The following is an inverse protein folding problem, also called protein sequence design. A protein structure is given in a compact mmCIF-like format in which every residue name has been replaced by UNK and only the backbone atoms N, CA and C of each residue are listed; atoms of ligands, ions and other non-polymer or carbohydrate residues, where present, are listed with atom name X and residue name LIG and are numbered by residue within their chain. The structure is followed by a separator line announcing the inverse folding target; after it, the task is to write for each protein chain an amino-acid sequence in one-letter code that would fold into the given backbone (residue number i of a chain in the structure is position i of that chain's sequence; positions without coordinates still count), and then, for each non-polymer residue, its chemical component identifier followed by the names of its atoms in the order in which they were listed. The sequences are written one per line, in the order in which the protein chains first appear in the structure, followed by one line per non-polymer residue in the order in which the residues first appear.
data_IF_772735149500
#
_entry.id   IF_772735149500
#
_cell.length_a   1.000
_cell.length_b   1.000
_cell.length_c   1.000
_cell.angle_alpha   90.00
_cell.angle_beta   90.00
_cell.angle_gamma   90.00
#
_symmetry.space_group_name_H-M   'P 1'
#
loop_
_entity.id
_entity.type
_entity.pdbx_description
1 polymer ?
#
# COMPACT_ATOMS: atom_id res chain seq x y z
N UNK A 1 -53.13 4.23 40.03
CA UNK A 1 -54.13 3.24 41.19
C UNK A 1 -55.34 2.46 40.90
N UNK A 2 -55.22 1.17 40.31
CA UNK A 2 -55.34 -0.27 40.66
C UNK A 2 -54.75 -1.52 39.88
N UNK A 3 -54.34 -2.50 40.78
CA UNK A 3 -53.70 -3.64 40.41
C UNK A 3 -55.20 -4.57 40.10
N UNK A 4 -55.23 -5.23 38.81
CA UNK A 4 -56.08 -6.59 39.30
C UNK A 4 -55.38 -7.79 38.20
N UNK A 5 -54.78 -8.62 39.02
CA UNK A 5 -53.95 -9.81 39.24
C UNK A 5 -55.47 -10.86 39.00
N UNK A 6 -55.01 -11.79 38.39
CA UNK A 6 -55.69 -13.25 37.93
C UNK A 6 -54.32 -14.34 37.91
N UNK A 7 -54.21 -15.07 39.06
CA UNK A 7 -53.22 -16.31 38.89
C UNK A 7 -54.36 -17.59 38.82
N UNK A 8 -53.28 -18.31 38.12
CA UNK A 8 -53.81 -19.92 38.31
C UNK A 8 -54.57 -20.94 37.43
N UNK A 9 -54.28 -21.86 36.51
CA UNK A 9 -54.67 -23.20 36.24
C UNK A 9 -54.58 -23.93 35.97
N UNK A 10 -53.95 -25.28 36.67
CA UNK A 10 -53.37 -25.96 35.39
C UNK A 10 -54.14 -26.91 35.40
N UNK A 11 -54.27 -27.27 34.07
CA UNK A 11 -54.75 -28.99 33.09
C UNK A 11 -55.56 -28.75 31.96
N UNK A 12 -54.43 -30.03 31.54
CA UNK A 12 -54.96 -31.05 30.49
C UNK A 12 -55.22 -29.96 28.82
N UNK A 13 -54.87 -30.98 28.01
CA UNK A 13 -54.90 -31.02 26.17
C UNK A 13 -56.83 -31.36 26.06
N UNK A 14 -57.01 -30.43 25.25
CA UNK A 14 -58.24 -31.14 24.13
C UNK A 14 -57.80 -30.15 23.25
N UNK A 15 -58.68 -30.85 21.63
CA UNK A 15 -58.47 -30.90 20.95
C UNK A 15 -59.32 -29.51 20.03
N UNK A 16 -59.10 -28.57 18.85
CA UNK A 16 -59.81 -27.86 17.93
C UNK A 16 -61.07 -28.70 17.14
N UNK A 17 -62.01 -27.57 17.62
CA UNK A 17 -62.89 -27.96 16.59
C UNK A 17 -64.03 -26.71 15.95
N UNK A 18 -64.23 -26.14 14.88
CA UNK A 18 -64.47 -24.83 14.18
C UNK A 18 -65.48 -24.24 14.44
N UNK A 19 -65.48 -22.79 13.59
CA UNK A 19 -67.01 -21.87 13.20
C UNK A 19 -67.60 -21.36 14.72
N UNK A 20 -67.27 -19.99 14.44
CA UNK A 20 -68.49 -19.01 14.63
C UNK A 20 -67.39 -17.65 14.17
N UNK A 21 -67.92 -17.36 12.40
CA UNK A 21 -67.46 -15.83 12.19
C UNK A 21 -68.32 -14.82 13.17
N UNK A 22 -67.97 -13.73 13.07
CA UNK A 22 -68.61 -12.24 12.85
C UNK A 22 -68.06 -11.42 13.90
N UNK A 23 -67.52 -10.16 12.92
CA UNK A 23 -67.43 -8.76 13.47
C UNK A 23 -66.96 -8.36 14.75
N UNK A 24 -65.35 -7.95 14.80
CA UNK A 24 -65.21 -6.89 15.18
C UNK A 24 -63.80 -6.34 15.01
N UNK A 25 -63.02 -5.27 14.52
CA UNK A 25 -62.26 -4.56 15.02
C UNK A 25 -60.66 -5.20 14.38
N UNK A 26 -60.38 -5.09 13.24
CA UNK A 26 -59.09 -5.12 12.69
C UNK A 26 -58.13 -3.98 13.47
N UNK A 27 -56.72 -4.96 14.18
CA UNK A 27 -55.71 -3.68 14.26
C UNK A 27 -54.77 -4.18 12.90
N UNK A 28 -54.49 -2.81 12.71
CA UNK A 28 -53.15 -2.32 11.87
C UNK A 28 -52.21 -3.23 11.39
N UNK A 29 -52.03 -3.66 10.19
CA UNK A 29 -51.26 -4.61 9.19
C UNK A 29 -50.06 -3.43 9.10
N UNK A 30 -48.87 -3.96 9.56
CA UNK A 30 -47.42 -3.13 9.22
C UNK A 30 -47.53 -3.60 7.97
N UNK A 31 -46.75 -2.36 7.37
CA UNK A 31 -46.42 -2.72 5.62
C UNK A 31 -44.96 -3.67 5.37
N UNK A 32 -45.38 -4.56 4.60
CA UNK A 32 -44.13 -5.54 4.27
C UNK A 32 -42.92 -4.65 3.73
N UNK A 33 -41.51 -5.59 4.33
CA UNK A 33 -40.38 -4.87 3.70
C UNK A 33 -40.55 -4.43 2.64
N UNK A 34 -39.86 -2.94 2.28
CA UNK A 34 -39.19 -2.40 1.22
C UNK A 34 -37.73 -2.59 1.09
N UNK A 35 -37.43 -3.65 0.13
CA UNK A 35 -36.18 -3.72 -0.39
C UNK A 35 -35.42 -2.71 -1.27
N UNK A 36 -34.89 -2.01 -0.85
CA UNK A 36 -33.70 -1.20 -1.53
C UNK A 36 -33.10 -1.37 -2.32
N UNK A 37 -33.01 -1.05 -3.87
CA UNK A 37 -31.85 -1.61 -4.32
C UNK A 37 -30.55 -0.90 -4.25
N UNK A 38 -29.42 -1.27 -4.30
CA UNK A 38 -28.00 -0.89 -3.99
C UNK A 38 -27.86 -0.52 -6.02
N UNK A 39 -27.86 1.40 -5.96
CA UNK A 39 -27.03 2.18 -6.12
C UNK A 39 -28.02 3.32 -6.47
N UNK A 40 -26.78 4.65 -6.14
CA UNK A 40 -27.19 5.99 -6.30
C UNK A 40 -28.00 6.44 -4.72
N UNK A 41 -27.40 7.01 -4.15
CA UNK A 41 -28.04 7.64 -3.46
C UNK A 41 -27.28 8.57 -1.92
N UNK A 42 -26.30 9.02 -2.32
CA UNK A 42 -25.37 10.15 -1.80
C UNK A 42 -26.29 11.38 -0.89
N UNK A 43 -27.32 11.89 -1.53
CA UNK A 43 -27.91 12.95 -0.92
C UNK A 43 -29.22 12.92 -0.41
N UNK A 44 -29.63 11.74 -0.86
CA UNK A 44 -31.81 11.21 -0.67
C UNK A 44 -32.01 10.37 0.56
N UNK A 45 -30.75 9.77 1.18
CA UNK A 45 -31.00 9.15 2.34
C UNK A 45 -30.43 9.79 4.04
N UNK A 46 -29.51 10.99 3.57
CA UNK A 46 -29.35 11.61 4.78
C UNK A 46 -30.41 12.77 5.20
N UNK A 47 -31.27 13.21 3.88
CA UNK A 47 -32.14 14.36 4.51
C UNK A 47 -33.10 13.69 4.59
N UNK A 48 -33.84 11.56 3.98
CA UNK A 48 -35.02 11.42 4.59
C UNK A 48 -34.49 10.62 6.33
N UNK A 49 -33.19 10.49 6.77
CA UNK A 49 -32.91 10.11 8.18
C UNK A 49 -33.16 11.18 8.61
N UNK A 50 -32.38 12.24 8.39
CA UNK A 50 -32.39 13.29 9.60
C UNK A 50 -34.27 13.73 10.05
N UNK A 51 -34.62 13.94 8.74
CA UNK A 51 -36.27 14.32 8.75
C UNK A 51 -36.89 13.32 9.64
N UNK A 52 -36.88 12.43 9.32
CA UNK A 52 -37.53 11.09 10.17
C UNK A 52 -37.04 11.35 12.11
N UNK A 53 -35.37 11.80 11.93
CA UNK A 53 -35.50 11.60 13.41
C UNK A 53 -35.23 13.06 14.20
N UNK A 54 -35.56 14.74 13.05
CA UNK A 54 -35.84 15.50 14.06
C UNK A 54 -37.43 15.50 14.10
N UNK A 55 -38.08 14.40 13.42
CA UNK A 55 -39.51 14.36 13.75
C UNK A 55 -39.79 13.69 15.05
N UNK A 56 -38.88 12.84 15.14
CA UNK A 56 -39.04 11.62 16.75
C UNK A 56 -37.84 12.21 17.33
N UNK A 57 -37.61 13.70 17.48
CA UNK A 57 -36.86 13.79 19.02
C UNK A 57 -35.33 13.87 18.76
N UNK A 58 -34.94 13.05 18.10
CA UNK A 58 -33.74 12.48 18.33
C UNK A 58 -32.33 13.32 17.23
N UNK A 59 -32.95 14.57 17.29
CA UNK A 59 -32.10 15.52 16.05
C UNK A 59 -30.50 15.43 17.37
N UNK A 60 -30.20 15.43 18.45
CA UNK A 60 -29.03 15.28 19.27
C UNK A 60 -28.22 14.03 18.75
N UNK A 61 -29.01 12.53 19.07
CA UNK A 61 -28.54 11.74 18.31
C UNK A 61 -27.91 11.43 16.75
N UNK A 62 -28.27 12.02 16.15
CA UNK A 62 -27.75 12.26 14.57
C UNK A 62 -26.80 13.25 14.34
N UNK A 63 -26.82 14.50 15.14
CA UNK A 63 -25.50 15.34 15.59
C UNK A 63 -24.89 14.44 16.33
N UNK A 64 -24.32 13.67 17.03
CA UNK A 64 -23.40 13.21 17.54
C UNK A 64 -22.95 12.14 16.79
N UNK A 65 -24.02 11.38 15.88
CA UNK A 65 -23.54 10.47 14.94
C UNK A 65 -22.55 10.88 13.76
N UNK A 66 -23.38 11.87 13.17
CA UNK A 66 -22.65 13.00 12.09
C UNK A 66 -21.07 13.45 12.96
N UNK A 67 -20.65 14.03 13.81
CA UNK A 67 -19.75 14.70 14.46
C UNK A 67 -18.53 13.13 14.72
N UNK A 68 -19.27 11.39 14.70
CA UNK A 68 -18.14 10.94 15.14
C UNK A 68 -18.15 10.52 13.84
N UNK A 69 -18.44 10.47 12.58
CA UNK A 69 -18.09 10.02 11.27
C UNK A 69 -17.30 11.22 10.94
N UNK A 70 -17.71 12.35 10.88
CA UNK A 70 -16.33 13.27 10.71
C UNK A 70 -15.32 13.10 11.44
N UNK A 71 -15.43 12.60 12.16
CA UNK A 71 -14.05 12.43 13.75
C UNK A 71 -13.10 11.49 12.91
N UNK A 72 -14.30 10.25 12.52
CA UNK A 72 -13.20 8.92 11.84
C UNK A 72 -12.41 9.36 10.56
N UNK A 73 -12.83 9.88 9.62
CA UNK A 73 -13.12 10.14 8.55
C UNK A 73 -11.86 11.57 8.71
N UNK A 74 -11.56 12.19 9.05
CA UNK A 74 -10.37 13.09 9.75
C UNK A 74 -9.32 12.36 10.64
N UNK A 75 -9.25 11.39 10.95
CA UNK A 75 -8.38 10.54 11.39
C UNK A 75 -7.72 9.37 10.21
N UNK A 76 -8.13 8.93 9.08
CA UNK A 76 -7.71 8.28 8.21
C UNK A 76 -6.81 9.30 7.48
N UNK A 77 -7.71 10.79 7.06
CA UNK A 77 -6.86 11.99 6.40
C UNK A 77 -5.46 12.13 6.98
N UNK A 78 -5.46 12.05 8.48
CA UNK A 78 -4.49 12.16 9.27
C UNK A 78 -3.37 11.06 9.20
N UNK A 79 -3.45 9.78 8.62
CA UNK A 79 -2.81 8.73 9.18
C UNK A 79 -2.39 8.84 7.90
N UNK A 80 -3.31 9.10 6.38
CA UNK A 80 -2.70 9.12 4.80
C UNK A 80 -1.82 10.57 4.79
N UNK A 81 -1.75 11.15 5.50
CA UNK A 81 -0.97 12.57 5.88
C UNK A 81 0.73 12.44 6.43
N UNK A 82 0.17 11.73 7.43
CA UNK A 82 1.39 10.88 8.15
C UNK A 82 2.30 9.94 6.96
N UNK A 83 1.78 8.96 6.54
CA UNK A 83 2.46 8.03 5.39
C UNK A 83 3.26 8.94 4.24
N UNK A 84 2.31 10.22 3.95
CA UNK A 84 2.71 10.99 2.89
C UNK A 84 4.18 11.56 2.87
N UNK A 85 4.02 12.00 4.36
CA UNK A 85 5.62 12.79 4.70
C UNK A 85 6.39 11.63 4.79
N UNK A 86 6.60 10.54 6.01
CA UNK A 86 7.22 9.23 5.93
C UNK A 86 7.95 9.28 4.85
N UNK A 87 6.82 8.89 3.93
CA UNK A 87 7.51 8.94 2.37
C UNK A 87 8.09 9.69 1.44
N UNK A 88 8.18 11.13 2.06
CA UNK A 88 8.98 11.64 0.97
C UNK A 88 9.95 11.49 1.32
N UNK A 89 10.33 11.66 2.99
CA UNK A 89 11.84 11.59 3.56
C UNK A 89 12.29 10.63 3.23
N UNK A 90 11.81 9.20 3.03
CA UNK A 90 12.38 8.18 2.94
C UNK A 90 12.85 8.02 1.06
N UNK A 91 12.06 8.81 0.38
CA UNK A 91 12.14 8.96 -0.91
C UNK A 91 13.81 9.78 -1.15
N UNK A 92 14.12 10.51 -0.16
CA UNK A 92 15.34 11.29 -0.59
C UNK A 92 16.61 10.64 -0.53
N UNK A 93 16.66 9.65 -0.21
CA UNK A 93 18.03 8.66 -0.86
C UNK A 93 18.36 9.19 -2.34
N UNK A 94 17.49 8.49 -3.17
CA UNK A 94 17.90 8.47 -4.59
C UNK A 94 18.63 9.88 -5.43
N UNK A 95 17.61 10.82 -5.19
CA UNK A 95 18.06 11.79 -5.66
C UNK A 95 19.20 12.69 -5.07
N UNK A 96 19.40 11.61 -4.10
CA UNK A 96 20.84 12.19 -2.94
C UNK A 96 21.64 11.80 -3.20
N UNK A 97 21.84 10.55 -3.68
CA UNK A 97 22.63 9.77 -4.71
C UNK A 97 24.15 10.16 -5.24
N UNK A 98 23.78 10.85 -6.46
CA UNK A 98 24.39 11.76 -7.32
C UNK A 98 25.82 12.81 -6.09
N UNK A 99 25.22 13.19 -4.93
CA UNK A 99 26.23 14.06 -4.34
C UNK A 99 26.77 13.27 -3.16
N UNK A 100 26.02 12.71 -3.06
CA UNK A 100 26.81 11.49 -1.93
C UNK A 100 27.78 10.17 -2.08
N UNK A 101 27.49 9.82 -3.54
CA UNK A 101 28.92 8.89 -4.15
C UNK A 101 30.18 9.94 -4.11
N UNK A 102 30.17 10.56 -4.88
CA UNK A 102 31.16 11.39 -4.66
C UNK A 102 31.97 11.85 -3.40
N UNK A 103 30.90 12.31 -2.64
CA UNK A 103 31.36 12.93 -1.00
C UNK A 103 32.11 12.25 -0.31
N UNK A 104 31.66 10.94 -0.29
CA UNK A 104 31.95 9.71 0.66
C UNK A 104 32.69 8.54 -0.04
N UNK A 105 33.19 8.34 -1.28
CA UNK A 105 33.76 7.69 -2.18
C UNK A 105 32.71 6.02 -2.40
N UNK A 106 31.56 6.43 -2.36
CA UNK A 106 30.94 5.01 -2.41
C UNK A 106 30.95 4.57 -3.95
N UNK A 107 30.52 3.25 -3.79
CA UNK A 107 30.65 2.47 -5.18
C UNK A 107 29.25 2.65 -5.26
N UNK A 108 28.64 1.99 -6.58
CA UNK A 108 27.72 1.34 -7.00
C UNK A 108 26.75 0.90 -6.24
N UNK A 109 27.57 -0.36 -5.82
CA UNK A 109 26.89 -1.53 -4.71
C UNK A 109 26.79 -1.18 -3.51
N UNK A 110 27.56 0.09 -3.11
CA UNK A 110 26.91 0.55 -1.65
C UNK A 110 26.13 1.44 -1.58
N UNK A 111 25.85 2.28 -2.96
CA UNK A 111 24.53 2.98 -3.26
C UNK A 111 23.38 1.91 -3.25
N UNK A 112 23.56 0.99 -3.66
CA UNK A 112 21.83 0.26 -3.83
C UNK A 112 22.24 -0.15 -2.84
N UNK A 113 23.14 -0.99 -1.94
CA UNK A 113 23.07 -1.15 -0.75
C UNK A 113 22.25 -0.28 0.65
N UNK A 114 22.56 0.90 0.23
CA UNK A 114 21.39 1.84 1.28
C UNK A 114 19.96 1.85 0.58
N UNK A 115 19.78 1.44 -0.74
CA UNK A 115 18.26 1.56 -0.63
C UNK A 115 17.56 -0.07 -0.12
N UNK A 116 18.36 -1.11 0.16
CA UNK A 116 18.72 -2.03 0.35
C UNK A 116 17.96 -2.52 2.14
N UNK A 117 19.14 -1.17 2.78
CA UNK A 117 19.02 -1.60 4.16
C UNK A 117 17.44 -0.38 4.61
N UNK A 118 17.11 0.62 3.52
CA UNK A 118 15.66 0.93 3.91
C UNK A 118 14.63 0.15 3.66
N UNK A 119 14.92 -0.95 2.79
CA UNK A 119 13.83 -1.65 2.45
C UNK A 119 13.85 -3.03 3.72
N UNK A 120 14.82 -3.62 3.40
CA UNK A 120 15.02 -4.91 4.32
C UNK A 120 14.46 -5.02 5.84
N UNK A 121 14.41 -4.15 6.59
CA UNK A 121 13.76 -4.45 7.70
C UNK A 121 12.75 -4.33 7.16
N UNK A 122 11.79 -4.38 6.38
CA UNK A 122 10.05 -4.76 6.24
C UNK A 122 9.67 -6.13 6.55
N UNK A 123 10.98 -7.27 6.32
CA UNK A 123 11.00 -8.36 6.68
C UNK A 123 10.11 -8.81 7.70
N UNK A 124 10.83 -7.34 8.90
CA UNK A 124 10.14 -7.69 10.09
C UNK A 124 8.55 -6.81 10.52
N UNK A 125 7.93 -6.45 8.98
CA UNK A 125 6.55 -5.94 9.37
C UNK A 125 5.68 -7.07 10.88
N UNK A 126 5.63 -8.30 10.21
CA UNK A 126 4.88 -9.38 10.88
C UNK A 126 5.23 -9.36 12.58
N UNK A 127 6.56 -9.19 12.56
CA UNK A 127 6.94 -8.97 14.70
C UNK A 127 6.31 -8.05 14.59
N UNK A 128 6.62 -6.82 14.10
CA UNK A 128 6.53 -5.48 14.51
C UNK A 128 4.72 -4.95 14.59
N UNK A 129 4.32 -5.87 13.76
CA UNK A 129 2.78 -5.43 13.76
C UNK A 129 2.29 -6.54 15.30
N UNK A 130 2.75 -7.31 15.70
CA UNK A 130 2.62 -8.06 16.86
C UNK A 130 2.91 -7.64 18.12
N UNK A 131 3.86 -6.82 18.32
CA UNK A 131 4.34 -5.95 19.13
C UNK A 131 3.42 -5.08 19.22
N UNK A 132 3.23 -4.58 18.25
CA UNK A 132 2.36 -3.20 18.10
C UNK A 132 0.61 -3.25 18.18
N UNK A 133 0.40 -4.55 18.49
CA UNK A 133 -0.70 -5.14 19.44
C UNK A 133 -0.77 -4.88 21.00
N UNK A 134 0.76 -5.07 21.58
CA UNK A 134 1.07 -4.99 23.13
C UNK A 134 1.28 -3.46 23.20
N UNK A 135 1.86 -2.72 22.43
CA UNK A 135 1.87 -1.46 23.26
C UNK A 135 1.10 -0.61 22.39
N UNK A 136 1.10 0.58 22.52
CA UNK A 136 0.49 2.00 21.77
C UNK A 136 0.89 2.48 20.30
N UNK A 137 0.23 1.55 19.39
CA UNK A 137 0.31 1.74 18.04
C UNK A 137 0.37 3.38 17.32
N UNK A 138 -0.31 4.33 18.52
CA UNK A 138 -0.08 5.36 18.36
C UNK A 138 1.18 6.24 18.15
N UNK A 139 2.48 5.63 19.25
CA UNK A 139 3.67 5.86 18.90
C UNK A 139 4.47 5.27 18.20
N UNK A 140 4.36 4.62 16.95
CA UNK A 140 4.54 3.95 16.18
C UNK A 140 4.14 4.90 14.95
N UNK A 141 2.84 5.21 14.61
CA UNK A 141 2.36 5.31 13.27
C UNK A 141 2.82 7.77 13.55
N UNK A 142 3.04 8.24 14.72
CA UNK A 142 3.45 9.66 15.52
C UNK A 142 4.51 9.64 15.26
N UNK A 143 5.84 8.74 15.60
CA UNK A 143 7.24 8.80 15.55
C UNK A 143 7.51 8.61 14.14
N UNK A 144 7.31 7.28 13.57
CA UNK A 144 7.91 7.53 12.24
C UNK A 144 8.15 8.33 11.16
N UNK A 145 6.96 8.50 11.08
CA UNK A 145 7.83 10.51 9.98
C UNK A 145 8.50 11.59 10.77
N UNK A 146 8.49 11.36 12.36
CA UNK A 146 9.86 12.46 12.99
C UNK A 146 11.13 11.84 12.70
N UNK A 147 11.22 10.34 12.96
CA UNK A 147 12.44 10.01 13.10
C UNK A 147 13.36 9.69 11.53
N UNK A 148 12.28 9.04 10.64
CA UNK A 148 12.53 9.29 8.79
C UNK A 148 13.18 10.86 8.69
N UNK A 149 12.25 11.65 9.26
CA UNK A 149 12.49 13.21 8.81
C UNK A 149 13.77 13.58 9.30
N UNK A 150 14.32 13.07 10.45
CA UNK A 150 15.02 13.51 11.36
C UNK A 150 16.44 12.77 10.96
N UNK A 151 16.34 11.25 10.78
CA UNK A 151 17.57 10.96 10.19
C UNK A 151 17.99 11.42 7.99
N UNK A 152 17.03 11.11 7.81
CA UNK A 152 17.04 11.36 6.28
C UNK A 152 17.42 12.64 5.90
N UNK A 153 17.14 13.90 6.81
CA UNK A 153 17.76 15.50 6.37
C UNK A 153 18.82 15.44 6.99
N UNK A 154 19.53 14.67 7.92
CA UNK A 154 20.84 14.74 8.21
C UNK A 154 21.86 13.52 7.30
N UNK A 155 21.52 13.27 6.43
CA UNK A 155 21.80 12.06 5.43
C UNK A 155 23.65 12.80 4.87
N UNK A 156 23.05 14.17 4.61
CA UNK A 156 23.96 15.07 3.85
C UNK A 156 25.24 15.28 4.77
N UNK A 157 24.95 15.06 6.16
CA UNK A 157 26.14 15.24 7.23
C UNK A 157 26.92 14.52 7.50
N UNK A 158 26.62 13.17 7.07
CA UNK A 158 27.04 11.65 7.64
C UNK A 158 28.81 11.69 7.41
N UNK A 159 29.65 11.69 8.17
CA UNK A 159 30.87 12.02 8.07
C UNK A 159 31.73 10.77 7.22
N UNK A 160 31.05 9.79 7.07
CA UNK A 160 31.44 8.73 6.55
C UNK A 160 30.67 7.52 6.31
N UNK A 161 30.95 6.32 5.44
CA UNK A 161 29.95 5.05 5.25
C UNK A 161 29.15 4.32 6.27
N UNK A 162 30.20 4.05 7.09
CA UNK A 162 29.17 3.25 8.26
C UNK A 162 28.15 4.28 8.69
N UNK A 163 28.25 5.36 8.91
CA UNK A 163 27.40 6.27 10.15
C UNK A 163 26.21 6.36 9.06
N UNK A 164 26.34 6.64 7.39
CA UNK A 164 25.72 6.59 6.30
C UNK A 164 24.30 4.93 6.36
N UNK A 165 24.88 4.25 6.47
CA UNK A 165 24.60 2.75 6.52
C UNK A 165 23.76 2.60 8.10
N UNK A 166 24.23 3.16 8.93
CA UNK A 166 23.57 3.11 10.02
C UNK A 166 22.64 4.30 10.39
N UNK A 167 22.31 5.24 9.57
CA UNK A 167 21.47 6.33 9.46
C UNK A 167 20.22 5.08 8.57
N UNK A 168 20.63 5.03 7.74
CA UNK A 168 19.51 4.54 6.51
C UNK A 168 18.57 3.04 7.26
N UNK A 169 18.87 2.04 7.93
CA UNK A 169 19.06 1.10 8.40
C UNK A 169 18.31 1.44 9.37
N UNK A 170 18.27 2.89 10.75
CA UNK A 170 17.73 2.94 11.34
C UNK A 170 15.89 3.51 10.72
N UNK A 171 16.49 4.33 9.77
CA UNK A 171 15.10 5.01 8.72
C UNK A 171 14.53 3.38 8.14
N UNK A 172 15.06 2.36 7.99
CA UNK A 172 14.24 0.99 7.50
C UNK A 172 13.11 0.66 8.33
N UNK A 173 14.06 0.73 10.10
CA UNK A 173 12.79 0.16 11.07
C UNK A 173 11.69 0.98 11.04
N UNK A 174 11.91 2.38 11.07
CA UNK A 174 11.04 3.58 11.55
C UNK A 174 10.19 2.96 10.21
N UNK A 175 10.23 2.88 8.87
CA UNK A 175 9.21 2.37 8.15
C UNK A 175 8.55 1.06 8.08
N UNK A 176 9.40 -0.15 8.20
CA UNK A 176 8.87 -1.02 8.89
C UNK A 176 7.75 -0.69 10.11
N UNK A 177 8.28 -0.10 11.34
CA UNK A 177 7.43 -0.08 12.20
C UNK A 177 6.18 0.82 11.96
N UNK A 178 6.28 1.53 11.05
CA UNK A 178 4.68 3.06 10.45
C UNK A 178 4.05 1.59 9.31
N UNK A 179 4.38 1.03 8.79
CA UNK A 179 3.52 -0.13 7.86
C UNK A 179 3.00 -0.98 8.17
N UNK A 180 3.79 -1.91 9.18
CA UNK A 180 2.79 -2.64 10.01
C UNK A 180 1.67 -2.22 10.26
N UNK A 181 1.91 -1.61 10.98
CA UNK A 181 -0.29 -0.78 12.00
C UNK A 181 -0.64 0.27 11.23
N UNK A 182 -0.35 0.97 10.30
CA UNK A 182 -0.89 2.05 10.07
C UNK A 182 -2.08 1.31 9.16
N UNK A 183 -1.70 0.58 8.00
CA UNK A 183 -3.22 0.11 7.23
C UNK A 183 -4.64 -0.57 7.93
N UNK A 184 -4.09 -1.02 8.89
CA UNK A 184 -5.11 -1.73 10.51
C UNK A 184 -5.49 -0.34 10.61
N UNK A 185 -5.10 0.46 11.24
CA UNK A 185 -5.64 1.84 11.72
C UNK A 185 -6.61 2.45 11.08
N UNK A 186 -6.07 2.62 9.58
CA UNK A 186 -6.85 3.11 8.71
C UNK A 186 -8.02 2.15 8.43
N UNK A 187 -8.32 1.03 8.70
CA UNK A 187 -9.08 -0.13 8.32
C UNK A 187 -10.32 0.09 8.95
N UNK A 188 -9.89 0.61 10.79
CA UNK A 188 -10.49 0.69 11.47
C UNK A 188 -11.56 1.62 11.63
N UNK A 189 -10.62 2.83 11.02
CA UNK A 189 -11.01 4.37 11.07
C UNK A 189 -11.76 4.49 10.10
N UNK A 190 -11.93 3.64 8.57
CA UNK A 190 -12.67 3.59 7.66
C UNK A 190 -14.30 3.03 7.61
N UNK A 191 -14.92 2.25 8.81
CA UNK A 191 -15.52 1.74 9.20
C UNK A 191 -16.10 0.73 7.79
N UNK A 192 -17.27 1.07 7.58
CA UNK A 192 -17.78 0.24 5.88
C UNK A 192 -17.39 0.52 5.23
N UNK A 193 -16.09 1.76 4.58
CA UNK A 193 -15.41 1.65 3.71
C UNK A 193 -14.10 1.55 3.16
N UNK A 194 -13.80 0.72 4.02
CA UNK A 194 -12.26 0.26 3.87
C UNK A 194 -11.33 0.36 3.15
N UNK A 195 -12.15 0.05 2.12
CA UNK A 195 -11.37 0.16 0.46
C UNK A 195 -10.91 1.62 0.24
N UNK A 196 -11.76 2.18 0.44
CA UNK A 196 -11.45 3.99 0.47
C UNK A 196 -10.58 4.66 1.60
N UNK A 197 -10.59 4.54 2.49
CA UNK A 197 -9.95 4.60 3.22
C UNK A 197 -8.60 3.98 3.21
N UNK A 198 -8.16 3.21 2.62
CA UNK A 198 -7.02 2.04 2.08
C UNK A 198 -6.58 2.93 1.15
N UNK A 199 -7.39 3.36 0.36
CA UNK A 199 -6.89 4.29 -1.14
C UNK A 199 -6.33 5.54 -0.79
N UNK A 200 -6.91 6.27 0.19
CA UNK A 200 -6.35 7.51 0.85
C UNK A 200 -5.30 7.51 1.55
N UNK A 201 -5.02 6.08 2.16
CA UNK A 201 -3.42 6.34 2.65
C UNK A 201 -2.66 5.51 1.66
N UNK A 202 -3.02 4.84 1.07
CA UNK A 202 -2.17 4.49 -0.35
C UNK A 202 -1.23 5.74 -1.41
N UNK A 203 -2.42 6.29 -1.70
CA UNK A 203 -2.50 7.96 -2.17
C UNK A 203 -1.42 9.10 -1.54
N UNK A 204 -1.09 8.66 -0.44
CA UNK A 204 -0.24 9.57 0.75
C UNK A 204 0.82 8.93 0.26
N UNK A 205 0.97 7.67 0.32
CA UNK A 205 2.61 7.05 0.10
C UNK A 205 2.83 7.63 -1.43
N UNK A 206 2.61 7.31 -1.99
CA UNK A 206 2.50 7.24 -3.74
C UNK A 206 3.38 8.99 -3.81
N UNK A 207 2.11 9.96 -3.42
CA UNK A 207 2.35 11.53 -3.34
C UNK A 207 3.37 11.81 -3.10
N UNK A 208 3.93 11.55 -1.64
CA UNK A 208 4.84 11.19 -0.84
C UNK A 208 6.19 11.21 -1.16
N UNK A 209 6.63 9.85 -2.14
CA UNK A 209 7.84 9.36 -2.83
C UNK A 209 7.42 10.16 -4.01
N UNK A 210 6.66 10.89 -4.68
CA UNK A 210 6.50 11.45 -5.90
C UNK A 210 7.14 13.27 -5.45
N UNK A 211 6.64 13.63 -4.54
CA UNK A 211 7.22 14.85 -4.21
C UNK A 211 8.60 14.84 -3.24
N UNK A 212 9.04 13.77 -2.79
CA UNK A 212 10.31 13.72 -1.80
C UNK A 212 11.59 14.18 -2.67
N UNK A 213 11.66 13.98 -4.09
CA UNK A 213 12.98 13.74 -5.30
C UNK A 213 13.17 15.84 -5.27
N UNK A 214 11.46 16.68 -5.44
CA UNK A 214 11.27 17.99 -5.39
C UNK A 214 12.03 18.65 -4.14
N UNK A 215 11.46 18.21 -2.87
CA UNK A 215 11.65 18.62 -1.91
C UNK A 215 12.66 18.54 -1.45
N UNK A 216 13.77 17.83 -1.62
CA UNK A 216 15.35 17.63 -1.17
C UNK A 216 16.44 17.92 -2.42
N UNK A 217 16.09 18.26 -3.53
CA UNK A 217 16.68 18.96 -4.46
C UNK A 217 16.65 20.59 -4.40
N UNK A 218 15.05 20.63 -3.82
CA UNK A 218 14.94 22.20 -3.79
C UNK A 218 15.70 22.59 -1.93
N UNK A 219 16.02 21.75 -1.24
CA UNK A 219 16.82 21.94 -0.16
C UNK A 219 17.97 22.47 -0.30
N UNK A 220 18.62 21.07 -1.23
CA UNK A 220 20.22 21.21 -1.48
C UNK A 220 20.13 22.29 -2.54
N UNK A 221 19.34 22.69 -3.39
CA UNK A 221 19.91 23.87 -3.79
C UNK A 221 20.17 25.08 -2.86
N UNK A 222 19.14 25.30 -1.91
CA UNK A 222 19.10 26.41 -1.38
C UNK A 222 20.27 26.39 -0.13
N UNK A 223 20.50 25.17 0.76
CA UNK A 223 21.11 25.38 1.82
C UNK A 223 22.33 24.28 1.20
N UNK A 224 22.85 23.79 0.83
CA UNK A 224 23.57 23.07 0.17
C UNK A 224 23.24 21.14 1.07
N UNK A 225 24.24 20.39 0.50
CA UNK A 225 23.79 19.17 1.75
C UNK A 225 23.74 18.73 2.45
N UNK A 226 24.93 19.13 3.49
CA UNK A 226 24.54 19.39 4.80
C UNK A 226 23.68 20.31 5.35
N UNK A 227 23.06 21.17 5.02
CA UNK A 227 21.89 21.93 5.32
C UNK A 227 20.37 21.53 5.29
N UNK A 228 20.41 20.41 4.77
CA UNK A 228 19.28 19.83 4.37
C UNK A 228 18.71 19.70 5.90
N UNK A 229 19.37 19.14 7.30
CA UNK A 229 18.75 18.94 8.12
C UNK A 229 17.71 19.53 8.58
N UNK A 230 17.13 21.01 7.99
CA UNK A 230 16.27 21.64 8.56
C UNK A 230 14.83 21.38 7.96
N UNK A 231 15.03 20.79 7.01
CA UNK A 231 13.90 19.78 6.82
C UNK A 231 13.60 18.61 8.22
N UNK A 232 14.06 18.60 8.92
CA UNK A 232 13.73 17.58 10.61
C UNK A 232 12.43 18.07 10.65
N UNK A 233 13.07 19.90 10.81
CA UNK A 233 11.75 20.68 11.32
C UNK A 233 10.31 20.42 10.73
N UNK A 234 10.14 20.24 9.56
CA UNK A 234 8.47 19.97 9.02
C UNK A 234 8.31 18.46 8.93
N UNK A 235 9.30 17.51 9.30
CA UNK A 235 8.28 15.87 10.17
C UNK A 235 8.36 16.14 11.20
N UNK A 236 9.26 16.71 12.43
CA UNK A 236 8.47 17.08 13.30
C UNK A 236 7.20 17.78 13.95
N UNK A 237 6.89 18.83 13.06
CA UNK A 237 5.57 19.77 12.87
C UNK A 237 4.89 19.10 12.38
N UNK A 238 4.73 18.29 11.67
CA UNK A 238 3.54 17.50 11.45
C UNK A 238 3.37 16.20 12.20
N UNK A 239 4.33 15.56 12.75
CA UNK A 239 4.32 14.40 13.66
C UNK A 239 3.86 14.90 14.99
N UNK A 240 4.22 16.42 15.61
CA UNK A 240 3.69 16.54 16.63
C UNK A 240 1.69 17.09 16.21
N UNK A 241 1.47 17.55 15.03
CA UNK A 241 0.12 17.71 14.98
C UNK A 241 -0.62 16.32 15.14
N UNK A 242 -0.55 15.59 14.52
CA UNK A 242 -0.76 14.09 14.09
C UNK A 242 -1.13 13.37 15.54
N UNK A 243 0.21 13.69 16.80
CA UNK A 243 0.01 13.20 17.88
C UNK A 243 -1.53 14.02 18.66
N UNK A 244 -1.50 15.53 18.17
CA UNK A 244 -2.61 16.13 19.17
C UNK A 244 -4.00 15.65 18.46
N UNK A 245 -3.76 15.63 17.42
CA UNK A 245 -5.43 14.89 16.58
C UNK A 245 -5.81 13.14 16.91
N UNK A 246 -4.31 12.46 16.48
CA UNK A 246 -4.71 11.34 17.05
C UNK A 246 -5.01 11.22 18.80
N UNK A 247 -4.59 11.38 19.51
CA UNK A 247 -4.97 11.21 21.17
C UNK A 247 -6.13 11.34 21.40
N UNK A 248 -7.48 11.98 20.52
CA UNK A 248 -8.73 11.56 20.88
C UNK A 248 -9.14 10.53 20.20
N UNK A 249 -8.47 9.45 19.21
CA UNK A 249 -9.69 9.07 18.42
C UNK A 249 -9.09 7.30 19.15
N UNK A 250 -10.04 7.03 19.02
CA UNK A 250 -10.31 5.07 19.50
C UNK A 250 -9.26 4.29 18.77
N UNK A 251 -8.46 4.07 18.57
CA UNK A 251 -7.61 2.91 17.53
C UNK A 251 -7.53 1.63 18.54
N UNK A 252 -8.86 1.12 18.18
CA UNK A 252 -8.91 -0.59 18.10
C UNK A 252 -7.98 -1.76 17.60
N UNK A 253 -7.69 -2.37 18.33
CA UNK A 253 -6.36 -3.55 18.48
C UNK A 253 -7.06 -4.75 17.32
N UNK A 254 -6.16 -4.58 16.15
CA UNK A 254 -6.07 -6.10 14.96
C UNK A 254 -6.06 -7.28 16.33
N UNK A 255 -6.78 -8.06 15.65
CA UNK A 255 -6.54 -9.53 16.19
C UNK A 255 -5.20 -10.26 14.98
N UNK A 256 -4.43 -10.62 14.59
CA UNK A 256 -3.96 -11.35 13.93
C UNK A 256 -4.20 -12.59 14.79
N UNK A 257 -5.15 -13.27 13.79
CA UNK A 257 -5.36 -15.10 13.67
C UNK A 257 -4.54 -15.93 13.48
N UNK A 258 -4.40 -17.01 14.74
CA UNK A 258 -2.51 -17.36 14.10
C UNK A 258 -2.66 -18.63 13.32
N UNK A 259 -2.33 -18.27 11.88
CA UNK A 259 -2.28 -18.96 10.67
C UNK A 259 -1.07 -19.75 10.49
N UNK A 260 -1.36 -20.65 10.33
CA UNK A 260 0.50 -21.96 10.29
C UNK A 260 0.67 -21.42 8.85
N UNK A 261 2.06 -20.74 8.56
CA UNK A 261 2.78 -20.44 7.28
C UNK A 261 3.18 -21.57 6.82
N UNK A 262 3.37 -22.35 7.66
CA UNK A 262 3.80 -24.09 6.74
C UNK A 262 2.80 -24.75 5.63
N UNK A 263 1.69 -24.64 6.13
CA UNK A 263 0.24 -25.20 5.47
C UNK A 263 0.33 -24.39 4.36
N UNK A 264 -0.03 -22.79 4.59
CA UNK A 264 -0.08 -22.10 3.59
C UNK A 264 0.91 -21.66 2.39
N UNK A 265 2.09 -21.79 2.75
CA UNK A 265 3.10 -21.92 1.87
C UNK A 265 3.05 -23.25 0.81
N UNK A 266 2.85 -24.61 1.09
CA UNK A 266 2.26 -25.88 0.58
C UNK A 266 1.36 -25.37 -0.92
N UNK A 267 0.41 -24.58 -0.36
CA UNK A 267 -0.84 -24.90 -1.43
C UNK A 267 -0.39 -23.35 -2.45
N UNK A 268 0.77 -22.15 -2.27
CA UNK A 268 1.01 -21.56 -3.02
C UNK A 268 2.35 -21.93 -3.47
N UNK A 269 2.74 -23.13 -3.56
CA UNK A 269 4.31 -23.79 -4.38
C UNK A 269 4.20 -23.64 -5.72
N UNK A 270 3.35 -23.88 -6.21
CA UNK A 270 3.11 -24.16 -7.86
C UNK A 270 3.06 -22.78 -8.73
N UNK A 271 3.20 -21.54 -7.84
CA UNK A 271 3.26 -20.47 -8.59
C UNK A 271 4.77 -19.76 -7.67
N UNK A 272 5.13 -20.35 -6.80
CA UNK A 272 6.57 -19.33 -6.35
C UNK A 272 7.12 -19.29 -7.32
N UNK A 273 7.99 -20.47 -8.32
CA UNK A 273 9.24 -20.40 -9.28
C UNK A 273 8.79 -19.47 -10.38
N UNK A 274 7.65 -19.23 -11.01
CA UNK A 274 6.96 -18.26 -12.25
C UNK A 274 7.13 -17.11 -11.57
N UNK A 275 6.43 -16.54 -10.40
CA UNK A 275 6.22 -15.27 -9.53
C UNK A 275 7.47 -15.19 -9.29
N UNK A 276 8.85 -15.58 -8.70
CA UNK A 276 9.63 -15.36 -8.63
C UNK A 276 10.35 -15.47 -9.86
N UNK A 277 10.46 -15.11 -11.00
CA UNK A 277 11.13 -15.27 -11.60
C UNK A 277 10.55 -13.78 -12.70
N UNK A 278 9.38 -14.01 -12.39
CA UNK A 278 8.49 -12.51 -13.24
C UNK A 278 8.89 -11.20 -11.70
N UNK A 279 8.88 -11.20 -10.69
CA UNK A 279 9.45 -10.36 -9.96
C UNK A 279 10.53 -10.23 -10.11
N UNK A 280 11.50 -11.13 -9.94
CA UNK A 280 13.31 -10.77 -10.17
C UNK A 280 13.39 -9.81 -11.38
N UNK A 281 12.99 -10.68 -12.52
CA UNK A 281 12.78 -10.30 -14.21
C UNK A 281 12.86 -8.34 -13.91
N UNK A 282 11.65 -7.75 -13.30
CA UNK A 282 10.93 -6.60 -12.89
C UNK A 282 11.91 -6.02 -12.18
N UNK A 283 12.70 -6.77 -11.10
CA UNK A 283 13.35 -5.79 -10.12
C UNK A 283 14.55 -5.54 -10.20
N UNK A 284 15.37 -5.70 -11.61
CA UNK A 284 16.20 -4.65 -12.30
C UNK A 284 15.71 -3.57 -12.98
N UNK A 285 14.73 -3.41 -13.82
CA UNK A 285 14.49 -2.48 -13.85
C UNK A 285 13.88 -1.14 -13.08
N UNK A 286 12.73 -1.74 -12.16
CA UNK A 286 12.40 -1.10 -11.13
C UNK A 286 13.78 -0.21 -10.07
N UNK A 287 14.90 -0.97 -10.03
CA UNK A 287 15.94 -0.76 -9.20
C UNK A 287 16.59 0.21 -10.20
N UNK A 288 16.83 -0.15 -11.16
CA UNK A 288 17.34 1.31 -12.30
C UNK A 288 16.52 2.45 -12.22
N UNK A 289 15.16 2.43 -12.21
CA UNK A 289 13.99 3.50 -11.96
C UNK A 289 14.42 4.20 -10.66
N UNK A 290 14.23 3.35 -9.77
CA UNK A 290 13.52 4.30 -8.53
C UNK A 290 14.61 4.66 -7.69
N UNK A 291 15.93 3.48 -7.57
CA UNK A 291 17.18 4.35 -6.54
C UNK A 291 18.03 4.85 -7.66
N UNK A 292 18.51 4.51 -8.98
CA UNK A 292 19.79 4.96 -9.69
C UNK A 292 19.09 5.56 -10.91
N UNK A 293 17.98 6.33 -10.91
CA UNK A 293 17.61 7.44 -12.25
C UNK A 293 18.51 8.55 -11.97
N UNK A 294 18.18 9.23 -10.84
CA UNK A 294 18.73 10.21 -10.91
C UNK A 294 19.99 10.55 -11.27
N UNK A 295 21.00 9.41 -10.28
CA UNK A 295 22.39 9.60 -10.91
C UNK A 295 22.60 8.91 -12.20
N UNK A 296 22.27 8.14 -12.39
CA UNK A 296 22.14 7.87 -13.95
C UNK A 296 21.69 9.41 -15.09
N UNK A 297 20.93 9.87 -14.81
CA UNK A 297 20.78 11.34 -15.68
C UNK A 297 21.69 12.44 -15.04
N UNK A 298 22.08 12.40 -13.73
CA UNK A 298 23.23 13.08 -13.41
C UNK A 298 24.64 12.45 -14.32
N UNK A 299 25.06 11.66 -14.43
CA UNK A 299 25.83 10.96 -14.21
C UNK A 299 26.06 10.99 -15.99
N UNK A 300 24.94 11.89 -16.76
CA UNK A 300 25.30 12.07 -18.27
C UNK A 300 24.96 13.55 -18.85
N UNK A 301 25.68 14.21 -17.54
CA UNK A 301 25.47 15.71 -17.33
C UNK A 301 24.66 16.68 -17.20
N UNK A 302 23.35 16.04 -17.13
CA UNK A 302 22.35 16.16 -16.57
C UNK A 302 22.37 17.72 -15.02
N UNK A 303 21.62 18.41 -14.65
CA UNK A 303 21.75 19.07 -13.55
C UNK A 303 20.45 18.36 -12.35
N UNK A 304 20.75 18.60 -11.17
CA UNK A 304 20.21 17.81 -9.90
C UNK A 304 18.78 18.68 -10.23
N UNK A 305 18.26 19.39 -10.59
CA UNK A 305 16.84 19.49 -11.17
C UNK A 305 16.20 18.95 -11.66
N UNK A 306 16.75 18.41 -12.69
CA UNK A 306 16.66 17.46 -14.05
C UNK A 306 16.60 15.93 -13.51
N UNK A 307 17.52 15.94 -12.92
CA UNK A 307 17.60 14.68 -12.04
C UNK A 307 16.70 14.19 -11.34
N UNK A 308 16.10 15.10 -10.29
CA UNK A 308 14.66 14.72 -9.47
C UNK A 308 13.90 15.11 -10.13
N UNK A 309 13.49 15.90 -11.23
CA UNK A 309 12.02 15.84 -11.96
C UNK A 309 11.71 14.96 -12.79
N UNK A 310 13.16 14.02 -13.23
CA UNK A 310 13.13 12.88 -13.73
C UNK A 310 12.21 11.80 -12.71
N UNK A 311 12.63 11.61 -11.41
CA UNK A 311 12.26 10.55 -10.37
C UNK A 311 11.00 10.68 -10.34
N UNK A 312 10.61 12.18 -10.29
CA UNK A 312 9.32 13.06 -9.84
C UNK A 312 8.26 12.59 -10.85
N UNK A 313 8.55 12.71 -12.32
CA UNK A 313 7.51 12.55 -13.51
C UNK A 313 7.21 11.22 -13.41
N UNK A 314 8.34 10.38 -13.42
CA UNK A 314 8.23 9.02 -13.11
C UNK A 314 7.03 8.42 -12.00
N UNK A 315 7.24 9.04 -11.33
CA UNK A 315 6.94 8.48 -9.72
C UNK A 315 5.07 9.09 -10.26
N UNK A 316 4.89 10.00 -10.67
CA UNK A 316 3.21 10.38 -10.43
C UNK A 316 3.01 9.83 -11.53
N UNK A 317 3.33 9.04 -12.70
CA UNK A 317 3.26 9.09 -13.86
C UNK A 317 2.79 7.11 -13.44
N UNK A 318 3.62 6.77 -12.61
CA UNK A 318 3.77 5.32 -11.75
C UNK A 318 2.25 5.62 -11.08
N UNK A 319 2.17 6.52 -10.09
CA UNK A 319 1.25 6.49 -9.16
C UNK A 319 -0.51 6.48 -9.97
N UNK A 320 -0.22 6.67 -11.50
CA UNK A 320 -1.80 7.31 -11.99
C UNK A 320 -1.63 6.18 -12.68
N UNK A 321 -0.61 5.30 -13.15
CA UNK A 321 -0.52 3.59 -13.97
C UNK A 321 -1.19 3.01 -12.74
N UNK A 322 -0.57 2.61 -11.73
CA UNK A 322 -1.38 1.58 -10.81
C UNK A 322 -2.91 1.96 -10.61
N UNK A 323 -3.62 3.19 -10.19
CA UNK A 323 -4.61 3.46 -10.25
C UNK A 323 -5.43 3.19 -11.85
N UNK A 324 -5.22 3.83 -12.97
CA UNK A 324 -5.68 2.97 -13.84
C UNK A 324 -5.30 1.72 -14.84
N UNK A 325 -4.37 0.63 -14.12
CA UNK A 325 -4.56 -0.90 -14.43
C UNK A 325 -5.02 -1.47 -13.97
N UNK A 326 -5.24 -0.80 -12.33
CA UNK A 326 -6.47 -1.81 -11.74
C UNK A 326 -8.10 -1.81 -12.62
N UNK A 327 -8.42 -0.63 -12.53
CA UNK A 327 -9.70 -0.60 -13.43
C UNK A 327 -9.87 -0.98 -14.62
N UNK A 328 -8.31 -0.92 -15.81
CA UNK A 328 -8.48 -1.92 -16.61
C UNK A 328 -8.79 -3.42 -16.79
N UNK A 329 -7.81 -3.47 -16.06
CA UNK A 329 -7.57 -5.11 -15.94
C UNK A 329 -8.61 -5.83 -15.41
N UNK A 330 -10.03 -5.18 -14.51
CA UNK A 330 -11.19 -5.82 -14.12
C UNK A 330 -11.98 -5.68 -14.92
N UNK A 331 -12.12 -5.07 -16.54
CA UNK A 331 -12.63 -4.92 -17.59
C UNK A 331 -12.19 -5.82 -19.00
N UNK A 332 -10.55 -5.86 -19.27
CA UNK A 332 -10.34 -6.43 -19.88
C UNK A 332 -9.46 -7.52 -19.48
N UNK A 333 -9.49 -8.24 -18.31
CA UNK A 333 -8.72 -9.10 -17.48
C UNK A 333 -7.47 -9.01 -16.98
N UNK A 334 -7.02 -9.94 -16.07
CA UNK A 334 -5.95 -9.94 -15.59
C UNK A 334 -4.56 -9.71 -16.47
N UNK A 335 -4.64 -10.83 -17.41
CA UNK A 335 -3.43 -11.64 -17.94
C UNK A 335 -2.53 -10.66 -19.04
N UNK A 336 -4.35 -9.78 -20.02
CA UNK A 336 -3.34 -9.14 -21.16
C UNK A 336 -2.69 -8.08 -20.95
N UNK A 337 -3.37 -7.46 -19.55
CA UNK A 337 -2.42 -5.87 -18.47
C UNK A 337 -0.93 -6.35 -18.48
N UNK A 338 -1.27 -7.38 -17.67
CA UNK A 338 0.47 -8.35 -17.17
C UNK A 338 1.20 -8.44 -18.58
N UNK A 339 0.67 -9.44 -19.66
CA UNK A 339 1.62 -9.15 -21.12
C UNK A 339 2.07 -7.81 -21.54
N UNK A 340 1.23 -7.26 -21.32
CA UNK A 340 1.13 -5.44 -21.86
C UNK A 340 2.27 -4.89 -21.17
N UNK A 341 2.29 -4.81 -19.96
CA UNK A 341 3.14 -4.08 -18.91
C UNK A 341 4.88 -4.86 -18.96
N UNK A 342 4.59 -6.53 -19.13
CA UNK A 342 5.81 -7.23 -19.33
C UNK A 342 6.21 -6.65 -20.48
N UNK A 343 6.19 -6.65 -21.58
CA UNK A 343 6.24 -5.95 -23.17
C UNK A 343 6.95 -4.82 -23.41
N UNK A 344 6.05 -3.84 -22.81
CA UNK A 344 5.90 -2.53 -22.94
C UNK A 344 7.22 -1.94 -22.09
N UNK A 345 7.38 -2.67 -20.57
CA UNK A 345 8.22 -1.65 -19.83
C UNK A 345 10.02 -1.73 -20.41
N UNK A 346 10.05 -3.13 -20.77
CA UNK A 346 11.42 -3.07 -21.13
C UNK A 346 11.95 -2.69 -22.06
N UNK A 347 11.21 -2.41 -23.41
CA UNK A 347 10.97 -1.91 -24.84
C UNK A 347 11.24 -0.11 -24.49
N UNK A 348 10.52 0.35 -23.70
CA UNK A 348 10.59 1.74 -23.39
C UNK A 348 11.85 1.95 -22.21
N UNK A 349 12.05 0.91 -21.81
CA UNK A 349 13.56 1.19 -21.04
C UNK A 349 14.80 1.44 -22.08
N UNK A 350 14.66 0.42 -23.05
CA UNK A 350 15.36 0.49 -24.24
C UNK A 350 15.70 1.47 -24.62
N UNK A 351 14.12 2.22 -25.41
CA UNK A 351 13.81 3.76 -25.36
C UNK A 351 14.70 4.74 -24.87
N UNK A 352 14.57 4.60 -23.78
CA UNK A 352 14.74 5.87 -22.86
C UNK A 352 16.27 5.88 -22.84
N UNK A 353 17.30 4.98 -22.70
CA UNK A 353 18.68 4.94 -22.53
C UNK A 353 19.16 5.23 -24.01
N UNK A 354 18.70 5.35 -25.27
CA UNK A 354 18.74 5.77 -26.51
C UNK A 354 18.46 7.41 -26.68
N UNK A 355 17.72 7.81 -25.80
CA UNK A 355 16.89 9.03 -25.68
C UNK A 355 17.88 9.99 -24.97
N UNK A 356 17.98 11.30 -25.36
CA UNK A 356 18.97 12.57 -25.02
C UNK A 356 17.37 13.48 -25.08
N UNK A 357 18.25 15.00 -24.40
CA UNK A 357 17.03 15.77 -23.95
C UNK A 357 16.32 15.76 -23.89
N UNK A 358 15.09 16.45 -23.77
CA UNK A 358 13.58 16.00 -23.70
C UNK A 358 13.10 15.42 -23.60
N UNK A 359 13.09 14.70 -24.83
CA UNK A 359 12.34 13.50 -25.27
C UNK A 359 12.01 12.05 -24.13
N UNK A 360 13.70 12.41 -23.11
CA UNK A 360 13.38 11.40 -22.20
C UNK A 360 11.94 11.53 -20.69
N UNK A 361 11.29 12.89 -20.68
CA UNK A 361 10.18 12.93 -19.96
C UNK A 361 9.18 12.39 -20.43
N UNK A 362 8.51 12.21 -21.66
CA UNK A 362 7.40 11.60 -22.20
C UNK A 362 7.84 9.71 -22.27
N UNK A 363 8.87 9.46 -22.22
CA UNK A 363 9.31 8.45 -22.29
C UNK A 363 8.84 7.54 -20.60
N UNK A 364 9.52 8.62 -19.76
CA UNK A 364 9.50 8.39 -18.04
C UNK A 364 7.83 8.22 -17.95
N UNK A 365 7.02 9.03 -18.55
CA UNK A 365 5.84 8.53 -17.96
C UNK A 365 5.06 7.62 -18.78
N UNK A 366 5.30 6.94 -19.84
CA UNK A 366 5.08 5.81 -20.28
C UNK A 366 5.57 4.31 -19.42
N UNK A 367 6.73 5.02 -18.74
CA UNK A 367 7.43 4.07 -17.59
C UNK A 367 6.95 3.73 -17.01
N UNK A 368 6.81 5.10 -15.90
CA UNK A 368 5.74 5.12 -15.23
C UNK A 368 4.68 4.20 -15.01
N UNK A 369 3.92 5.23 -16.13
CA UNK A 369 2.38 4.22 -15.87
C UNK A 369 2.59 2.82 -16.43
N UNK A 370 3.31 1.84 -17.49
CA UNK A 370 3.71 0.70 -17.51
C UNK A 370 4.15 0.05 -16.02
N UNK A 371 5.04 0.28 -15.60
CA UNK A 371 5.47 -0.56 -14.79
C UNK A 371 5.17 -0.38 -13.15
N UNK A 372 4.74 0.50 -12.89
CA UNK A 372 3.99 -0.01 -11.30
C UNK A 372 2.69 -0.36 -11.62
N UNK A 373 1.81 -0.19 -13.05
CA UNK A 373 0.93 -0.64 -12.57
C UNK A 373 0.76 -2.40 -12.59
N UNK A 374 1.69 -2.99 -12.77
CA UNK A 374 1.99 -4.53 -12.70
C UNK A 374 1.65 -4.72 -11.45
N UNK A 375 2.05 -3.97 -10.20
CA UNK A 375 1.84 -4.20 -8.88
C UNK A 375 0.00 -5.02 -8.58
N UNK A 376 -0.95 -3.70 -8.91
CA UNK A 376 -2.06 -4.01 -8.33
C UNK A 376 -2.37 -5.41 -9.07
N UNK A 377 -2.92 -5.11 -10.09
CA UNK A 377 -2.94 -6.17 -11.16
C UNK A 377 -2.53 -8.02 -10.40
N UNK A 378 -1.17 -7.87 -10.15
CA UNK A 378 -0.63 -9.11 -9.55
C UNK A 378 -1.17 -9.77 -8.42
N UNK A 379 -1.09 -8.79 -7.24
CA UNK A 379 -2.07 -8.62 -6.13
C UNK A 379 -3.56 -9.45 -6.27
N UNK A 380 -3.94 -8.51 -6.93
CA UNK A 380 -5.28 -9.15 -7.46
C UNK A 380 -5.66 -10.44 -8.11
N UNK A 381 -4.74 -11.08 -9.18
CA UNK A 381 -4.65 -12.27 -9.70
C UNK A 381 -3.89 -13.35 -8.62
N UNK A 382 -3.74 -12.86 -8.01
CA UNK A 382 -2.71 -13.57 -6.84
C UNK A 382 -3.84 -13.87 -5.79
N UNK A 383 -4.73 -13.09 -5.35
CA UNK A 383 -6.01 -12.96 -4.32
C UNK A 383 -7.50 -14.11 -4.43
N UNK A 384 -7.60 -13.34 -6.34
CA UNK A 384 -8.67 -14.70 -6.75
C UNK A 384 -8.06 -15.61 -6.88
N UNK A 385 -7.20 -16.14 -7.16
CA UNK A 385 -6.81 -17.24 -7.38
C UNK A 385 -6.30 -18.49 -6.13
N UNK A 386 -5.99 -17.70 -4.84
CA UNK A 386 -6.30 -18.36 -3.36
C UNK A 386 -7.05 -17.62 -2.65
N UNK A 387 -8.27 -17.90 -2.99
CA UNK A 387 -9.42 -16.96 -2.13
C UNK A 387 -9.47 -17.43 -0.41
N UNK A 388 -9.71 -18.53 -0.21
CA UNK A 388 -9.41 -18.94 1.07
C UNK A 388 -7.87 -18.68 1.98
N UNK A 389 -6.86 -17.87 1.47
CA UNK A 389 -5.34 -17.92 2.06
C UNK A 389 -4.70 -16.81 1.49
N UNK A 390 -5.64 -15.65 1.37
CA UNK A 390 -5.52 -14.27 0.25
C UNK A 390 -4.13 -13.76 0.94
N UNK A 391 -4.25 -13.73 2.42
CA UNK A 391 -3.06 -12.82 3.38
C UNK A 391 -2.11 -13.46 3.19
N UNK A 392 -1.89 -15.03 3.23
CA UNK A 392 -0.39 -15.59 2.82
C UNK A 392 -0.07 -15.71 1.56
N UNK A 393 -1.35 -15.85 0.23
CA UNK A 393 -1.03 -15.54 -0.42
C UNK A 393 0.21 -14.54 -1.40
N UNK A 394 -0.77 -13.22 -0.69
CA UNK A 394 -0.11 -12.09 -0.91
C UNK A 394 1.24 -11.58 0.39
N UNK A 395 1.47 -12.37 0.97
CA UNK A 395 2.62 -12.44 2.21
C UNK A 395 4.02 -13.28 0.93
N UNK A 396 3.21 -13.83 0.53
CA UNK A 396 4.81 -14.65 -0.55
C UNK A 396 4.78 -14.12 -1.47
N UNK A 397 4.12 -13.42 -2.15
CA UNK A 397 4.20 -12.56 -3.35
C UNK A 397 5.03 -11.37 -2.98
N UNK A 398 4.81 -10.56 -1.54
CA UNK A 398 5.45 -9.31 -1.32
C UNK A 398 6.78 -9.85 -0.55
N UNK A 399 7.29 -11.22 -0.27
CA UNK A 399 8.34 -11.67 0.18
C UNK A 399 9.14 -11.62 -0.89
N UNK A 400 8.52 -12.24 -1.75
CA UNK A 400 9.82 -12.46 -3.41
C UNK A 400 9.87 -11.28 -3.66
N UNK A 401 9.00 -9.98 -4.05
CA UNK A 401 9.07 -8.89 -4.70
C UNK A 401 10.51 -8.30 -3.52
N UNK A 402 10.33 -8.23 -2.31
CA UNK A 402 11.50 -7.71 -1.67
C UNK A 402 12.84 -8.55 -1.91
N UNK A 403 12.77 -9.96 -1.86
CA UNK A 403 14.09 -9.97 -1.76
C UNK A 403 14.72 -9.50 -3.33
N UNK A 404 13.79 -9.75 -4.60
CA UNK A 404 13.89 -9.45 -5.70
C UNK A 404 14.62 -8.18 -5.87
N UNK A 405 13.99 -7.44 -5.36
CA UNK A 405 14.22 -5.49 -5.08
C UNK A 405 15.59 -5.60 -4.63
N UNK A 406 15.99 -6.12 -3.83
CA UNK A 406 17.22 -6.31 -2.53
C UNK A 406 18.49 -6.87 -3.89
N UNK A 407 18.14 -7.80 -4.28
CA UNK A 407 19.39 -8.40 -4.90
C UNK A 407 19.55 -7.35 -6.27
N UNK A 408 18.38 -7.25 -7.05
CA UNK A 408 18.32 -7.09 -8.34
C UNK A 408 19.21 -5.48 -8.15
N UNK A 409 18.75 -4.74 -6.67
CA UNK A 409 19.56 -3.21 -6.61
C UNK A 409 21.04 -3.41 -6.37
N UNK A 410 21.53 -4.72 -5.79
CA UNK A 410 22.82 -4.93 -5.13
C UNK A 410 23.66 -5.00 -6.54
N UNK A 411 22.75 -6.05 -7.49
CA UNK A 411 23.27 -6.89 -9.01
C UNK A 411 23.76 -5.21 -9.79
N UNK A 412 22.67 -4.18 -9.71
CA UNK A 412 22.40 -3.63 -10.62
C UNK A 412 23.74 -2.59 -10.13
N UNK A 413 23.78 -2.15 -8.70
CA UNK A 413 24.98 -1.59 -8.16
C UNK A 413 26.01 -1.55 -9.31
N UNK A 414 26.29 -2.85 -9.04
CA UNK A 414 27.40 -4.06 -9.48
C UNK A 414 27.99 -3.81 -11.12
N UNK A 415 26.94 -4.18 -11.49
CA UNK A 415 26.87 -3.94 -13.04
C UNK A 415 27.25 -2.21 -13.11
N UNK A 416 26.76 -1.11 -12.47
CA UNK A 416 27.29 0.02 -12.77
C UNK A 416 28.58 0.01 -12.17
N UNK A 417 29.31 -0.46 -11.31
CA UNK A 417 30.41 -0.28 -10.79
C UNK A 417 31.56 -0.59 -12.22
N UNK A 418 30.93 -2.06 -12.66
CA UNK A 418 32.11 -2.69 -13.24
C UNK A 418 31.97 -2.41 -15.10
N UNK A 419 30.86 -1.88 -15.66
CA UNK A 419 30.46 -1.23 -17.18
C UNK A 419 29.73 -0.43 -17.14
N UNK A 420 29.85 0.77 -15.88
CA UNK A 420 29.39 1.52 -15.88
C UNK A 420 27.42 1.91 -15.79
N UNK A 421 26.63 2.81 -15.51
CA UNK A 421 25.61 2.46 -15.55
C UNK A 421 24.24 2.38 -16.67
N UNK A 422 24.74 3.28 -18.28
CA UNK A 422 24.19 2.75 -19.06
C UNK A 422 24.32 1.28 -19.80
N UNK A 423 25.41 0.61 -19.30
CA UNK A 423 25.37 -0.70 -19.34
C UNK A 423 24.43 -1.53 -18.66
N UNK A 424 24.19 -1.02 -16.94
CA UNK A 424 23.39 -1.73 -16.46
C UNK A 424 22.42 -1.59 -16.75
N UNK A 425 21.37 -0.17 -16.85
CA UNK A 425 19.72 -0.12 -17.84
C UNK A 425 19.96 -1.06 -19.04
N UNK A 426 20.60 -1.22 -19.97
CA UNK A 426 20.55 -1.92 -20.77
C UNK A 426 19.97 -3.09 -20.61
N UNK A 427 20.90 -3.80 -19.65
CA UNK A 427 21.11 -5.51 -18.93
C UNK A 427 19.90 -5.27 -18.46
N UNK A 428 19.50 -4.35 -17.62
CA UNK A 428 18.28 -4.67 -16.66
C UNK A 428 16.89 -4.42 -17.74
N UNK A 429 16.90 -3.74 -18.63
CA UNK A 429 15.84 -4.22 -20.00
C UNK A 429 15.59 -5.35 -20.93
N UNK A 430 16.79 -6.04 -21.13
CA UNK A 430 17.13 -7.12 -21.76
C UNK A 430 16.54 -8.16 -20.45
N UNK A 431 17.16 -8.24 -19.08
CA UNK A 431 16.37 -9.21 -17.99
C UNK A 431 15.04 -9.37 -18.02
N UNK A 432 14.66 -7.66 -18.09
CA UNK A 432 13.18 -7.51 -17.98
C UNK A 432 12.13 -8.12 -19.30
N UNK A 433 13.28 -8.08 -20.57
CA UNK A 433 11.95 -9.38 -21.50
C UNK A 433 11.42 -10.41 -21.26
N UNK A 434 12.92 -11.20 -19.80
CA UNK A 434 12.20 -12.99 -19.27
C UNK A 434 11.02 -12.47 -18.89
N UNK A 435 10.39 -11.16 -18.09
CA UNK A 435 9.24 -11.26 -17.76
C UNK A 435 8.17 -11.82 -18.39
N UNK A 436 7.87 -11.78 -19.97
CA UNK A 436 7.04 -12.32 -20.18
C UNK A 436 6.54 -13.60 -20.64
N UNK A 437 7.86 -14.67 -21.00
CA UNK A 437 7.60 -15.77 -20.68
C UNK A 437 6.70 -16.53 -19.27
N UNK A 438 7.33 -15.61 -17.89
CA UNK A 438 7.06 -15.87 -16.88
C UNK A 438 5.66 -15.43 -16.72
N UNK A 439 4.87 -14.58 -17.07
CA UNK A 439 3.96 -13.91 -17.36
C UNK A 439 2.91 -15.35 -17.69
N UNK A 440 3.45 -15.69 -18.98
CA UNK A 440 2.98 -16.63 -19.52
C UNK A 440 2.76 -18.18 -18.53
N UNK A 441 3.65 -18.46 -18.15
CA UNK A 441 4.22 -19.41 -17.11
C UNK A 441 2.86 -18.85 -15.73
N UNK A 442 3.04 -18.20 -15.28
CA UNK A 442 2.48 -17.88 -13.99
C UNK A 442 0.50 -18.19 -14.79
N UNK A 443 0.19 -17.17 -15.82
CA UNK A 443 -0.78 -17.45 -15.75
C UNK A 443 -1.46 -18.72 -16.48
N UNK A 444 -0.96 -19.51 -16.64
CA UNK A 444 -1.52 -20.90 -17.09
C UNK A 444 -1.09 -21.75 -16.02
N UNK A 445 -0.58 -21.78 -15.28
CA UNK A 445 -0.71 -22.79 -13.85
C UNK A 445 -1.95 -22.82 -13.38
N UNK A 446 -2.46 -24.22 -13.56
CA UNK A 446 -3.85 -24.50 -13.18
C UNK A 446 -3.96 -23.73 -11.55
N UNK A 447 -5.27 -23.14 -11.13
CA UNK A 447 -5.68 -23.31 -9.42
C UNK A 447 -5.43 -24.30 -9.27
N UNK A 448 -4.64 -25.06 -8.13
CA UNK A 448 -4.97 -26.08 -6.87
C UNK A 448 -6.24 -26.02 -6.37
N UNK A 449 -8.00 -25.92 -7.21
CA UNK A 449 -8.92 -25.97 -6.82
C UNK A 449 -8.60 -27.41 -5.93
N UNK A 450 -7.92 -27.25 -4.85
CA UNK A 450 -8.29 -28.69 -4.06
C UNK A 450 -9.81 -28.29 -3.55
N UNK A 451 -11.11 -29.33 -4.51
CA UNK A 451 -12.23 -28.59 -4.19
C UNK A 451 -12.56 -28.72 -2.89
N UNK A 452 -12.92 -28.10 -1.67
CA UNK A 452 -12.90 -28.09 -0.46
C UNK A 452 -14.61 -29.11 -0.51
N UNK A 453 -14.95 -28.86 -1.86
CA UNK A 453 -16.57 -29.42 -1.95
C UNK A 453 -15.84 -31.03 -2.09
N UNK A 454 -15.26 -31.36 -2.64
CA UNK A 454 -14.81 -32.42 -3.11
C UNK A 454 -14.03 -33.33 -2.06
N UNK A 455 -13.03 -32.60 -1.38
CA UNK A 455 -12.57 -32.99 -0.28
C UNK A 455 -13.47 -32.94 1.55
N UNK A 456 -14.53 -32.68 1.06
CA UNK A 456 -15.75 -32.26 2.14
C UNK A 456 -16.67 -33.95 1.98
N UNK A 457 -17.07 -34.03 0.97
CA UNK A 457 -18.16 -34.71 0.20
C UNK A 457 -17.28 -36.56 0.27
N UNK A 458 -16.15 -36.81 -0.39
CA UNK A 458 -14.66 -37.69 0.17
C UNK A 458 -14.83 -38.00 1.50
N UNK A 459 -15.44 -36.91 2.50
CA UNK A 459 -14.75 -37.44 4.58
C UNK A 459 -16.69 -37.39 4.87
N UNK A 460 -17.61 -37.38 4.17
CA UNK A 460 -18.21 -37.42 4.17
C UNK A 460 -19.61 -38.70 3.82
N UNK A 461 -18.58 -39.27 3.04
CA UNK A 461 -19.15 -40.13 2.26
C UNK A 461 -18.47 -41.53 2.70
N UNK A 462 -17.17 -41.33 3.67
CA UNK A 462 -17.16 -42.37 4.65
C UNK A 462 -16.64 -41.99 6.16
#
# INVERSE_FOLDING_TARGET
MTRTTCAGGKGRRRRASPGCRGLLSRPFSTPSRLRFSQNDDFVVSWTAIYLISVREGNAVAVGEQGQRIRGLWAGVLQVAAGHLLHDTFTAFLAPLLPLLIPKLGLSLVIAGLLSTLIQLPSLFQPLLGYISDRLDIRLFVVLAPAISATVMSFIGAAPNVGILLMMVTIVGFSSAAFHAPAPAVVSNLAGRRIGLGLSFFQMGGELGRALGPMLIVAAVSWWGLEGTYRLALLGWAVSLFLLWRLRRTPLERPRVDDLSFARAFQDVRGIVIPLAGLTLSRAFINSALVTFLPTYVASEGASLWVAGASLTVFQIAAMVGALLAGGISDRVGRRPVLFASAAATPALLFLFVAAHGWWRFPILVLLGLANIATLPVLMAFIQERFPHIRATANGVYMALTFVSASAAVLALGGMGDAWGLRTAYLISAGLGVLAVPFVGWLTRTPAEVRPMVQAWEERSRG
#
